data_IF_039796714831
#
_entry.id   IF_039796714831
#
_cell.length_a   1.000
_cell.length_b   1.000
_cell.length_c   1.000
_cell.angle_alpha   90.00
_cell.angle_beta   90.00
_cell.angle_gamma   90.00
#
_symmetry.space_group_name_H-M   'P 1'
#
loop_
_entity.id
_entity.type
_entity.pdbx_description
1 polymer ?
#
# COMPACT_ATOMS: atom_id res chain seq x y z
N UNK A 1 2.13 -17.68 7.20
CA UNK A 1 0.54 -17.41 8.22
C UNK A 1 1.03 -16.12 8.58
N UNK A 2 -0.01 -15.24 8.32
CA UNK A 2 -0.50 -14.23 9.02
C UNK A 2 -0.85 -14.41 10.75
N UNK A 3 -2.06 -15.44 10.27
CA UNK A 3 -3.26 -15.10 11.93
C UNK A 3 -4.11 -16.16 11.74
N UNK A 4 -4.68 -16.85 12.86
CA UNK A 4 -5.30 -17.82 13.00
C UNK A 4 -6.94 -17.50 13.77
N UNK A 5 -7.62 -17.89 13.14
CA UNK A 5 -8.82 -17.90 14.40
C UNK A 5 -9.54 -18.97 13.99
N UNK A 6 -9.84 -19.60 15.54
CA UNK A 6 -10.88 -20.99 15.32
C UNK A 6 -12.21 -20.64 16.04
N UNK A 7 -13.13 -21.02 15.33
CA UNK A 7 -14.63 -21.17 16.22
C UNK A 7 -15.38 -22.10 15.78
N UNK A 8 -16.55 -22.27 15.87
CA UNK A 8 -17.54 -23.88 16.14
C UNK A 8 -17.94 -24.13 14.77
N UNK A 9 -17.33 -23.27 13.75
CA UNK A 9 -17.33 -23.80 12.13
C UNK A 9 -15.94 -24.60 11.77
N UNK A 10 -14.70 -24.29 12.26
CA UNK A 10 -13.68 -24.51 12.13
C UNK A 10 -12.34 -23.19 12.69
N UNK A 11 -11.23 -23.82 11.55
CA UNK A 11 -9.82 -22.16 11.76
C UNK A 11 -9.89 -21.34 10.52
N UNK A 12 -10.12 -20.38 10.56
CA UNK A 12 -9.82 -19.78 9.60
C UNK A 12 -8.39 -18.75 9.89
N UNK A 13 -7.68 -19.17 8.50
CA UNK A 13 -6.24 -19.01 8.41
C UNK A 13 -5.99 -18.03 7.31
N UNK A 14 -5.36 -16.90 7.92
CA UNK A 14 -5.62 -15.46 7.23
C UNK A 14 -3.65 -15.95 6.13
N UNK A 15 -3.72 -16.03 5.22
CA UNK A 15 -2.29 -16.47 4.56
C UNK A 15 -1.67 -14.82 4.16
N UNK A 16 -0.41 -14.49 4.13
CA UNK A 16 0.19 -13.15 3.41
C UNK A 16 -0.42 -12.99 2.21
N UNK A 17 -0.72 -14.39 1.11
CA UNK A 17 -1.00 -14.49 0.03
C UNK A 17 -2.49 -13.42 -0.13
N UNK A 18 -3.34 -13.51 0.93
CA UNK A 18 -4.57 -12.80 0.61
C UNK A 18 -4.46 -11.38 1.17
N UNK A 19 -3.23 -10.56 1.63
CA UNK A 19 -2.96 -9.22 2.16
C UNK A 19 -2.40 -8.87 0.76
N UNK A 20 -1.63 -9.83 -0.08
CA UNK A 20 -0.80 -9.42 -1.11
C UNK A 20 -1.96 -8.87 -2.36
N UNK A 21 -3.09 -10.21 -2.30
CA UNK A 21 -4.16 -9.46 -3.54
C UNK A 21 -4.97 -8.68 -2.84
N UNK A 22 -5.45 -8.44 -1.38
CA UNK A 22 -6.26 -7.29 -1.09
C UNK A 22 -5.50 -6.10 -1.93
N UNK A 23 -3.98 -5.72 -1.40
CA UNK A 23 -3.18 -4.86 -2.31
C UNK A 23 -2.93 -4.25 -3.11
N UNK A 24 -2.85 -5.58 -4.27
CA UNK A 24 -3.08 -6.03 -5.50
C UNK A 24 -4.62 -5.31 -6.20
N UNK A 25 -5.83 -5.79 -5.96
CA UNK A 25 -6.82 -4.96 -5.81
C UNK A 25 -7.18 -3.80 -5.75
N UNK A 26 -6.62 -3.12 -4.69
CA UNK A 26 -6.74 -1.61 -4.13
C UNK A 26 -6.15 -0.63 -5.22
N UNK A 27 -5.12 -1.40 -6.23
CA UNK A 27 -4.43 -0.16 -6.90
C UNK A 27 -4.84 -0.28 -7.86
N UNK A 28 -5.77 -1.28 -8.52
CA UNK A 28 -6.26 -0.86 -9.81
C UNK A 28 -7.35 0.59 -9.72
N UNK A 29 -7.80 0.96 -8.74
CA UNK A 29 -8.63 2.40 -8.63
C UNK A 29 -7.38 3.60 -8.84
N UNK A 30 -6.07 3.30 -8.92
CA UNK A 30 -4.90 4.49 -9.42
C UNK A 30 -4.31 4.11 -10.23
N UNK A 31 -4.78 2.86 -11.46
CA UNK A 31 -4.06 2.03 -12.22
C UNK A 31 -3.43 3.44 -13.24
N UNK A 32 -1.97 3.73 -13.37
CA UNK A 32 -1.18 4.71 -14.65
C UNK A 32 -0.87 5.64 -13.68
N UNK A 33 -1.56 5.95 -12.62
CA UNK A 33 -1.19 6.83 -11.24
C UNK A 33 -0.18 6.44 -9.89
N UNK A 34 -0.31 5.50 -9.76
CA UNK A 34 0.54 5.05 -8.62
C UNK A 34 0.76 3.07 -8.96
N UNK A 35 1.60 3.18 -8.77
CA UNK A 35 2.56 1.93 -9.12
C UNK A 35 3.58 1.33 -7.62
N UNK A 36 3.14 -0.31 -7.18
CA UNK A 36 4.04 -0.78 -6.64
C UNK A 36 5.44 -0.78 -6.79
N UNK A 37 6.44 -0.24 -6.33
CA UNK A 37 7.69 -0.15 -5.74
C UNK A 37 8.35 -1.35 -5.58
N UNK A 38 9.72 -1.72 -6.00
CA UNK A 38 10.28 -2.16 -5.44
C UNK A 38 11.24 -2.04 -4.55
N UNK A 39 11.47 -1.55 -3.05
CA UNK A 39 12.69 -0.81 -2.29
C UNK A 39 12.98 0.54 -1.81
N UNK A 40 13.60 0.73 -1.14
CA UNK A 40 13.87 1.60 0.13
C UNK A 40 15.07 2.75 -0.04
N UNK A 41 15.09 2.62 -1.63
CA UNK A 41 16.06 3.85 -1.66
C UNK A 41 16.72 3.97 -3.06
N UNK A 42 16.87 3.06 -3.63
CA UNK A 42 17.47 2.94 -5.06
C UNK A 42 16.87 2.53 -6.08
N UNK A 43 16.27 3.10 -6.78
CA UNK A 43 15.47 2.75 -7.93
C UNK A 43 16.74 2.29 -9.10
N UNK A 44 16.97 1.18 -9.69
CA UNK A 44 18.15 0.40 -10.64
C UNK A 44 17.43 1.24 -11.82
N UNK A 45 18.09 2.35 -12.80
CA UNK A 45 17.97 2.47 -13.78
C UNK A 45 17.33 2.03 -14.79
N UNK A 46 17.57 0.47 -14.42
CA UNK A 46 17.56 -0.83 -15.90
C UNK A 46 16.08 -0.69 -15.35
N UNK A 47 15.44 -1.45 -14.06
CA UNK A 47 14.02 -1.20 -14.08
C UNK A 47 13.32 -0.46 -14.42
N UNK A 48 13.79 0.99 -14.40
CA UNK A 48 13.01 2.44 -14.87
C UNK A 48 12.69 1.96 -16.39
N UNK A 49 13.86 1.72 -17.31
CA UNK A 49 13.45 1.98 -18.71
C UNK A 49 12.76 0.61 -19.31
N UNK A 50 12.62 -0.53 -18.10
CA UNK A 50 11.85 -1.37 -18.57
C UNK A 50 10.55 -1.21 -18.46
N UNK A 51 10.08 -0.40 -17.54
CA UNK A 51 8.42 -0.12 -16.93
C UNK A 51 8.02 -1.02 -16.27
N UNK A 52 8.83 -2.13 -15.77
CA UNK A 52 8.21 -3.25 -15.28
C UNK A 52 8.08 -3.00 -13.48
N UNK A 53 6.90 -1.83 -13.44
CA UNK A 53 7.43 -1.65 -11.62
C UNK A 53 6.33 -2.65 -11.44
N UNK A 54 5.73 -3.55 -11.51
CA UNK A 54 5.05 -4.76 -11.11
C UNK A 54 5.55 -5.93 -10.53
N UNK A 55 6.91 -5.86 -11.23
CA UNK A 55 7.95 -7.12 -11.01
C UNK A 55 8.24 -7.51 -9.26
N UNK A 56 7.81 -7.74 -8.50
CA UNK A 56 8.39 -8.06 -7.24
C UNK A 56 8.22 -6.82 -6.39
N UNK A 57 7.34 -6.02 -6.35
CA UNK A 57 7.11 -4.86 -5.14
C UNK A 57 7.35 -5.07 -3.53
N UNK A 58 8.74 -4.98 -3.19
CA UNK A 58 8.87 -5.09 -1.70
C UNK A 58 7.29 -4.54 -0.53
N UNK A 59 7.05 -5.32 0.03
CA UNK A 59 6.13 -4.74 1.27
C UNK A 59 6.10 -5.84 2.47
N UNK A 60 5.95 -4.39 3.31
CA UNK A 60 5.73 -5.21 4.86
C UNK A 60 4.63 -5.22 5.31
N UNK A 61 4.33 -6.71 5.42
CA UNK A 61 2.67 -7.08 5.73
C UNK A 61 2.94 -8.21 7.38
N UNK A 62 2.46 -7.19 8.61
CA UNK A 62 3.20 -7.50 9.66
C UNK A 62 1.90 -7.53 10.20
N UNK A 63 2.01 -8.41 11.85
CA UNK A 63 1.16 -7.76 13.21
C UNK A 63 1.82 -7.41 14.07
N UNK A 64 1.13 -6.30 14.61
CA UNK A 64 1.56 -5.50 15.92
C UNK A 64 0.25 -5.77 16.74
N UNK A 65 0.88 -6.65 18.12
CA UNK A 65 -0.25 -6.38 18.83
C UNK A 65 -1.70 -7.36 18.49
N UNK A 66 -1.91 -8.29 17.71
CA UNK A 66 -2.71 -8.75 17.12
C UNK A 66 -3.40 -7.99 15.44
N UNK A 67 -3.20 -7.16 15.61
CA UNK A 67 -3.15 -5.42 14.21
C UNK A 67 -2.63 -5.89 13.13
N UNK A 68 -3.02 -6.01 11.96
CA UNK A 68 -2.24 -5.99 10.98
C UNK A 68 -1.81 -4.20 10.44
N UNK A 69 -0.44 -4.67 10.71
CA UNK A 69 0.47 -3.17 9.74
C UNK A 69 1.01 -3.57 8.55
N UNK A 70 0.96 -2.50 7.58
CA UNK A 70 0.95 -2.94 6.02
C UNK A 70 1.87 -1.54 5.81
N UNK A 71 3.08 -1.80 5.32
CA UNK A 71 3.72 -0.79 4.32
C UNK A 71 3.97 -0.87 3.41
N UNK A 72 3.78 -0.32 2.27
CA UNK A 72 4.20 -0.14 0.79
C UNK A 72 4.86 0.66 -0.01
N UNK A 73 5.60 0.05 -0.92
CA UNK A 73 6.71 1.58 -1.60
C UNK A 73 6.29 1.39 -2.82
N UNK A 74 5.88 3.07 -3.44
CA UNK A 74 5.21 3.42 -4.95
C UNK A 74 5.50 4.57 -5.05
N UNK A 75 6.05 4.51 -6.30
CA UNK A 75 5.96 5.78 -7.50
C UNK A 75 4.83 6.31 -7.57
N UNK A 76 4.87 7.66 -7.93
CA UNK A 76 3.79 8.31 -8.48
C UNK A 76 3.95 9.03 -9.56
N UNK A 77 2.93 9.23 -10.26
CA UNK A 77 2.83 10.08 -11.97
C UNK A 77 3.29 11.52 -11.62
N UNK A 78 3.75 12.20 -11.84
CA UNK A 78 4.04 13.48 -12.22
C UNK A 78 3.06 14.17 -12.45
N UNK A 79 2.59 15.10 -11.47
CA UNK A 79 0.86 15.66 -11.94
C UNK A 79 0.25 15.48 -11.19
N UNK A 80 0.02 14.19 -10.78
CA UNK A 80 -0.68 13.55 -10.00
C UNK A 80 -0.94 13.90 -8.17
N UNK A 81 -1.85 13.83 -7.80
CA UNK A 81 -2.17 13.79 -6.25
C UNK A 81 -1.27 12.80 -5.46
N UNK A 82 -0.62 13.33 -5.08
CA UNK A 82 -0.01 12.31 -4.02
C UNK A 82 -0.64 11.69 -2.85
N UNK A 83 -1.56 12.51 -2.18
CA UNK A 83 -2.30 12.12 -0.73
C UNK A 83 -3.90 11.67 -0.99
N UNK A 84 -3.85 11.76 -2.70
CA UNK A 84 -5.45 11.85 -3.21
C UNK A 84 -5.43 10.03 -3.62
N UNK A 85 -4.61 9.97 -4.14
CA UNK A 85 -4.23 8.65 -4.67
C UNK A 85 -3.91 7.45 -3.73
N UNK A 86 -2.60 7.79 -2.85
CA UNK A 86 -2.37 7.23 -1.41
C UNK A 86 -3.92 6.67 -0.29
N UNK A 87 -4.05 8.21 -0.27
CA UNK A 87 -5.78 7.50 0.17
C UNK A 87 -6.79 6.86 -0.57
N UNK A 88 -7.17 6.70 -1.50
CA UNK A 88 -7.53 5.56 -2.28
C UNK A 88 -7.56 4.40 -2.14
N UNK A 89 -6.10 4.13 -1.95
CA UNK A 89 -5.70 2.75 -1.79
C UNK A 89 -5.69 2.58 0.09
N UNK A 90 -5.24 3.60 0.58
CA UNK A 90 -5.18 3.06 2.18
C UNK A 90 -6.69 2.66 2.36
N UNK A 91 -7.37 3.41 1.72
CA UNK A 91 -8.85 3.53 2.34
C UNK A 91 -9.23 1.80 1.94
N UNK A 92 -9.22 1.74 0.46
CA UNK A 92 -10.01 0.80 -0.11
C UNK A 92 -9.25 -0.63 0.74
N UNK A 93 -7.84 -0.86 1.38
CA UNK A 93 -6.98 -1.72 1.80
C UNK A 93 -7.28 -1.93 3.31
N UNK A 94 -7.81 -1.01 3.76
CA UNK A 94 -8.40 -0.83 5.48
C UNK A 94 -9.98 -1.49 4.82
N UNK A 95 -10.77 -0.68 4.30
CA UNK A 95 -12.07 -1.49 4.16
C UNK A 95 -11.83 -2.74 4.36
N UNK A 96 -11.12 -3.16 2.84
CA UNK A 96 -11.06 -4.87 2.61
C UNK A 96 -10.54 -5.92 4.00
N UNK A 97 -10.16 -5.40 4.47
CA UNK A 97 -8.79 -5.88 5.83
C UNK A 97 -10.12 -5.78 6.88
N UNK A 98 -10.52 -4.39 7.24
CA UNK A 98 -11.28 -4.47 8.74
C UNK A 98 -12.90 -5.28 7.84
N UNK A 99 -13.54 -4.91 6.87
CA UNK A 99 -14.91 -5.08 6.74
C UNK A 99 -14.68 -6.44 6.09
N UNK A 100 -14.21 -6.99 5.30
CA UNK A 100 -14.26 -8.41 4.55
C UNK A 100 -13.29 -9.92 5.42
N UNK A 101 -12.59 -8.90 6.43
CA UNK A 101 -11.42 -10.00 6.84
C UNK A 101 -11.58 -10.07 8.19
N UNK A 102 -13.05 -9.05 8.97
CA UNK A 102 -12.66 -8.77 9.76
C UNK A 102 -11.23 -8.85 11.01
N UNK A 103 -10.20 -8.69 10.42
CA UNK A 103 -9.03 -8.17 11.05
C UNK A 103 -8.87 -6.67 11.30
N UNK A 104 -8.53 -6.80 12.56
CA UNK A 104 -8.32 -5.36 12.98
C UNK A 104 -7.14 -4.98 12.85
N UNK A 105 -7.01 -3.76 12.34
CA UNK A 105 -5.81 -2.98 11.42
C UNK A 105 -4.86 -1.63 12.74
N UNK A 106 -3.79 -2.20 12.82
CA UNK A 106 -2.83 -1.16 13.09
C UNK A 106 -2.81 0.03 11.99
N UNK A 107 -1.96 -0.15 11.10
CA UNK A 107 -2.04 1.04 10.23
C UNK A 107 -1.81 0.52 8.96
N UNK A 108 -1.30 1.66 7.94
CA UNK A 108 -0.95 1.64 6.37
C UNK A 108 -0.31 2.90 6.48
N UNK A 109 1.24 2.35 5.95
CA UNK A 109 1.72 2.96 5.34
C UNK A 109 2.69 3.09 3.91
N UNK A 110 2.16 4.12 3.41
CA UNK A 110 2.54 4.19 1.97
C UNK A 110 3.89 5.45 1.89
N UNK A 111 4.89 4.63 1.46
CA UNK A 111 5.72 5.83 1.59
C UNK A 111 6.77 5.67 -0.57
N UNK A 112 6.59 7.28 -0.79
CA UNK A 112 6.76 7.39 -1.97
C UNK A 112 8.01 8.12 -1.98
N UNK A 113 8.39 6.89 -3.18
CA UNK A 113 10.31 7.11 -3.07
C UNK A 113 10.97 7.56 -4.73
N UNK A 114 9.50 7.69 -5.55
CA UNK A 114 10.20 8.71 -6.75
C UNK A 114 8.98 8.82 -7.61
N UNK A 115 8.81 10.26 -8.16
CA UNK A 115 7.71 10.34 -9.22
C UNK A 115 7.94 10.07 -10.70
N UNK A 116 7.01 9.53 -11.18
CA UNK A 116 7.83 9.40 -13.05
C UNK A 116 6.57 10.32 -13.94
N UNK A 117 7.72 10.94 -14.84
CA UNK A 117 7.03 11.94 -15.78
C UNK A 117 6.43 11.12 -17.19
N UNK A 118 5.75 11.75 -17.91
CA UNK A 118 5.87 10.76 -19.09
C UNK A 118 6.77 10.31 -20.31
N UNK A 119 7.89 10.66 -19.80
CA UNK A 119 8.99 10.53 -20.63
C UNK A 119 9.90 9.16 -19.71
N UNK A 120 8.93 8.66 -18.79
CA UNK A 120 9.96 7.79 -17.51
C UNK A 120 11.14 8.14 -17.04
N UNK A 121 11.43 9.14 -17.12
CA UNK A 121 12.41 9.97 -15.83
C UNK A 121 11.51 9.96 -14.79
N UNK A 122 12.47 9.09 -13.52
CA UNK A 122 12.02 8.94 -12.02
C UNK A 122 12.63 10.14 -11.76
N UNK A 123 12.09 10.80 -10.68
CA UNK A 123 12.72 11.54 -9.47
C UNK A 123 12.60 11.00 -8.31
N UNK A 124 13.44 11.28 -7.76
CA UNK A 124 13.48 10.65 -6.07
C UNK A 124 13.09 11.15 -5.22
N UNK A 125 11.85 10.77 -4.82
CA UNK A 125 11.29 11.61 -3.53
C UNK A 125 11.52 10.48 -2.29
N UNK A 126 11.18 11.38 -1.25
CA UNK A 126 11.11 11.25 0.22
C UNK A 126 9.78 11.23 1.28
N UNK A 127 9.24 10.83 0.66
CA UNK A 127 7.91 11.10 1.57
C UNK A 127 6.63 9.89 2.17
N UNK A 128 6.13 10.01 3.43
CA UNK A 128 5.59 8.72 4.12
C UNK A 128 4.53 9.40 4.18
N UNK A 129 3.08 8.94 4.11
CA UNK A 129 1.61 8.85 4.39
C UNK A 129 1.31 8.12 5.33
N UNK A 130 0.67 7.76 6.28
CA UNK A 130 0.19 7.57 7.16
C UNK A 130 -1.11 7.66 7.76
N UNK A 131 -1.63 6.49 7.30
CA UNK A 131 -3.52 6.27 7.72
C UNK A 131 -4.07 7.47 8.52
N UNK A 132 -3.28 6.48 9.85
CA UNK A 132 -3.89 7.13 11.26
C UNK A 132 -3.92 8.74 11.19
N UNK A 133 -2.86 9.53 10.71
CA UNK A 133 -2.40 11.31 10.46
C UNK A 133 -3.09 11.75 9.41
N UNK A 134 -3.68 11.02 8.39
CA UNK A 134 -4.62 11.51 7.63
C UNK A 134 -5.96 11.33 7.80
N UNK A 135 -6.65 10.08 8.77
CA UNK A 135 -7.89 10.90 9.56
C UNK A 135 -8.35 11.60 10.04
N UNK A 136 -6.83 11.43 11.57
CA UNK A 136 -6.50 12.75 12.51
C UNK A 136 -6.94 13.86 11.60
N UNK A 137 -6.13 14.44 10.36
CA UNK A 137 -6.19 16.05 9.72
C UNK A 137 -7.52 15.87 8.96
N UNK A 138 -8.72 15.26 8.69
CA UNK A 138 -9.65 14.89 7.94
C UNK A 138 -10.58 15.61 9.13
N UNK A 139 -10.39 14.85 10.47
CA UNK A 139 -11.31 15.16 11.76
C UNK A 139 -11.84 16.71 11.73
N UNK A 140 -10.58 17.58 12.10
CA UNK A 140 -10.21 18.82 12.07
C UNK A 140 -11.09 19.56 11.25
N UNK A 141 -11.60 19.64 10.06
CA UNK A 141 -12.29 20.08 9.30
C UNK A 141 -13.56 19.63 8.87
N UNK A 142 -14.62 19.54 10.00
CA UNK A 142 -16.21 19.73 10.33
C UNK A 142 -15.76 20.58 11.24
#
# INVERSE_FOLDING_TARGET
MLTQSNNSLGALTISRQIIDQIVEHAFESVEGKLWLANYKGAVSDVLVKIGGFDAIAEKKVEMHDDKLYVKLYVISRLGESIAENCGIVMQRIARDVTEMLELPLDNIEIAVTGTVSKNKNIVKRDLTLDLREMLNNRTISL
#
